data_IF_364460393841
#
_entry.id   IF_364460393841
#
_cell.length_a   1.000
_cell.length_b   1.000
_cell.length_c   1.000
_cell.angle_alpha   90.00
_cell.angle_beta   90.00
_cell.angle_gamma   90.00
#
_symmetry.space_group_name_H-M   'P 1'
#
loop_
_entity.id
_entity.type
_entity.pdbx_description
1 polymer ?
#
# COMPACT_ATOMS: atom_id res chain seq x y z
N UNK A 1 0.33 2.39 -23.31
CA UNK A 1 -0.24 1.75 -22.12
C UNK A 1 -1.05 0.68 -22.26
N UNK A 2 -0.74 -0.52 -22.68
CA UNK A 2 -1.85 -1.46 -23.16
C UNK A 2 -3.12 -1.95 -21.94
N UNK A 3 -4.14 -2.26 -22.11
CA UNK A 3 -4.47 -2.10 -20.91
C UNK A 3 -5.82 -3.91 -22.07
N UNK A 4 -6.02 -4.62 -21.21
CA UNK A 4 -7.20 -6.00 -21.93
C UNK A 4 -8.15 -5.91 -20.95
N UNK A 5 -9.62 -6.25 -21.32
CA UNK A 5 -10.62 -6.20 -20.67
C UNK A 5 -11.42 -7.46 -21.49
N UNK A 6 -11.47 -8.50 -21.48
CA UNK A 6 -12.37 -9.31 -21.95
C UNK A 6 -13.95 -9.10 -22.10
N UNK A 7 -14.73 -9.40 -22.73
CA UNK A 7 -16.05 -8.90 -23.29
C UNK A 7 -17.49 -10.56 -23.34
N UNK A 8 -18.56 -9.94 -23.25
CA UNK A 8 -19.97 -10.86 -22.63
C UNK A 8 -19.29 -11.99 -24.05
N UNK A 9 -18.97 -11.80 -25.24
CA UNK A 9 -19.24 -12.46 -26.95
C UNK A 9 -17.71 -13.24 -27.38
N UNK A 10 -16.95 -12.83 -26.21
CA UNK A 10 -15.54 -14.07 -26.14
C UNK A 10 -14.92 -12.87 -26.73
N UNK A 11 -15.02 -11.39 -27.24
CA UNK A 11 -14.00 -10.22 -27.47
C UNK A 11 -13.21 -10.35 -26.64
N UNK A 12 -11.94 -9.55 -27.07
CA UNK A 12 -11.47 -8.37 -25.80
C UNK A 12 -11.54 -6.62 -26.36
N UNK A 13 -11.17 -5.97 -25.52
CA UNK A 13 -11.71 -4.54 -25.51
C UNK A 13 -9.80 -4.42 -24.85
N UNK A 14 -9.06 -3.86 -26.15
CA UNK A 14 -7.85 -3.78 -25.89
C UNK A 14 -7.80 -2.01 -26.03
N UNK A 15 -7.28 -1.69 -24.50
CA UNK A 15 -7.22 -0.02 -24.56
C UNK A 15 -5.53 0.16 -25.20
N UNK A 16 -5.24 0.77 -26.33
CA UNK A 16 -4.20 1.49 -26.75
C UNK A 16 -3.76 2.66 -26.32
N UNK A 17 -3.49 3.28 -26.48
CA UNK A 17 -2.98 5.01 -25.75
C UNK A 17 -4.17 5.60 -26.23
N UNK A 18 -4.92 5.83 -24.80
CA UNK A 18 -6.34 6.48 -24.88
C UNK A 18 -7.08 5.81 -25.77
N UNK A 19 -7.38 5.00 -26.50
CA UNK A 19 -8.25 4.59 -27.30
C UNK A 19 -8.99 2.71 -27.52
N UNK A 20 -10.35 2.95 -27.58
CA UNK A 20 -10.69 1.34 -27.12
C UNK A 20 -11.01 0.41 -28.75
N UNK A 21 -10.28 -0.39 -28.47
CA UNK A 21 -10.12 -1.05 -30.02
C UNK A 21 -10.98 -2.87 -29.11
N UNK A 22 -12.20 -2.58 -30.26
CA UNK A 22 -12.73 -4.11 -30.39
C UNK A 22 -12.09 -4.73 -31.22
N UNK A 23 -11.35 -6.20 -30.36
CA UNK A 23 -11.13 -7.26 -30.98
C UNK A 23 -11.25 -8.38 -30.39
N UNK A 24 -11.67 -8.94 -31.92
CA UNK A 24 -11.96 -10.32 -31.84
C UNK A 24 -11.24 -11.30 -32.37
N UNK A 25 -11.05 -12.69 -32.28
CA UNK A 25 -10.48 -13.82 -32.74
C UNK A 25 -11.16 -14.71 -33.68
N UNK A 26 -10.63 -15.37 -33.99
CA UNK A 26 -10.56 -16.94 -34.76
C UNK A 26 -10.29 -17.52 -34.80
N UNK A 27 -9.75 -18.82 -34.76
CA UNK A 27 -8.95 -19.38 -35.16
C UNK A 27 -9.39 -20.09 -36.70
N UNK A 28 -8.29 -20.00 -37.31
CA UNK A 28 -9.00 -20.73 -38.75
C UNK A 28 -7.67 -21.50 -38.75
N UNK A 29 -7.57 -22.33 -40.20
CA UNK A 29 -6.67 -23.47 -40.54
C UNK A 29 -5.72 -22.61 -41.24
N UNK A 30 -3.98 -23.06 -40.44
CA UNK A 30 -3.29 -21.69 -40.87
C UNK A 30 -3.29 -20.88 -40.68
N UNK A 31 -3.99 -20.23 -40.02
CA UNK A 31 -3.88 -18.62 -39.40
C UNK A 31 -5.15 -18.31 -38.42
N UNK A 32 -4.47 -17.34 -37.80
CA UNK A 32 -5.73 -16.72 -36.63
C UNK A 32 -6.67 -15.44 -37.33
N UNK A 33 -7.39 -15.86 -37.91
CA UNK A 33 -8.34 -14.23 -38.20
C UNK A 33 -8.67 -13.21 -37.16
N UNK A 34 -8.01 -12.36 -36.83
CA UNK A 34 -8.59 -11.25 -35.79
C UNK A 34 -9.06 -9.91 -36.89
N UNK A 35 -9.72 -9.79 -35.47
CA UNK A 35 -10.45 -8.46 -36.19
C UNK A 35 -10.46 -7.59 -35.17
N UNK A 36 -10.08 -6.07 -35.60
CA UNK A 36 -9.81 -5.20 -35.02
C UNK A 36 -10.82 -4.00 -35.66
N UNK A 37 -11.54 -3.43 -34.49
CA UNK A 37 -12.69 -2.14 -34.74
C UNK A 37 -13.35 -2.61 -35.96
N UNK A 38 -13.97 -4.19 -36.22
CA UNK A 38 -14.55 -4.90 -37.27
C UNK A 38 -13.86 -4.78 -38.89
N UNK A 39 -12.25 -4.62 -38.39
CA UNK A 39 -11.35 -4.80 -39.44
C UNK A 39 -9.99 -6.20 -39.37
N UNK A 40 -10.65 -7.03 -40.41
CA UNK A 40 -10.21 -8.63 -40.52
C UNK A 40 -8.65 -8.02 -40.66
N UNK A 41 -8.13 -8.79 -40.08
CA UNK A 41 -6.78 -9.67 -40.59
C UNK A 41 -6.06 -10.66 -40.52
N UNK A 42 -5.51 -11.51 -41.16
CA UNK A 42 -4.82 -12.59 -40.59
C UNK A 42 -3.79 -12.80 -40.25
N UNK A 43 -3.27 -12.71 -39.20
CA UNK A 43 -2.17 -13.61 -38.54
C UNK A 43 -1.90 -15.49 -39.08
N UNK A 44 -1.23 -15.16 -40.30
CA UNK A 44 -0.63 -16.54 -40.56
C UNK A 44 0.29 -17.26 -39.51
N UNK A 45 -0.18 -18.71 -38.69
CA UNK A 45 0.69 -19.30 -38.09
C UNK A 45 1.72 -19.87 -39.12
N UNK A 46 2.89 -19.84 -38.02
CA UNK A 46 4.08 -20.58 -39.29
C UNK A 46 3.80 -21.90 -39.48
N UNK A 47 3.85 -22.49 -40.85
CA UNK A 47 3.32 -23.46 -40.98
C UNK A 47 4.11 -24.51 -40.97
N UNK A 48 4.45 -25.13 -39.63
CA UNK A 48 5.34 -26.43 -39.31
C UNK A 48 4.25 -27.73 -39.65
N UNK A 49 5.52 -28.41 -40.61
CA UNK A 49 4.71 -28.98 -41.55
C UNK A 49 4.39 -30.38 -40.61
N UNK A 50 5.07 -30.70 -39.64
CA UNK A 50 4.60 -31.93 -38.99
C UNK A 50 3.18 -32.17 -38.44
N UNK A 51 2.86 -31.07 -38.59
CA UNK A 51 1.30 -31.21 -37.65
C UNK A 51 -0.42 -30.85 -38.37
N UNK A 52 -0.47 -32.56 -39.12
CA UNK A 52 -1.45 -32.45 -39.69
C UNK A 52 -3.09 -32.17 -39.13
N UNK A 53 -3.60 -30.68 -39.83
CA UNK A 53 -4.67 -30.57 -39.36
C UNK A 53 -5.84 -30.33 -40.35
N UNK A 54 -7.06 -30.81 -40.11
CA UNK A 54 -8.16 -30.63 -40.85
C UNK A 54 -8.50 -29.33 -41.23
N UNK A 55 -8.68 -28.82 -42.54
CA UNK A 55 -9.59 -27.80 -43.16
C UNK A 55 -10.84 -27.26 -42.33
N UNK A 56 -11.86 -28.27 -42.29
CA UNK A 56 -12.77 -28.46 -41.36
C UNK A 56 -13.00 -28.25 -40.32
N UNK A 57 -14.34 -27.83 -39.70
CA UNK A 57 -14.34 -28.30 -37.85
C UNK A 57 -15.86 -29.59 -38.76
N UNK A 58 -15.86 -30.83 -38.01
CA UNK A 58 -16.25 -32.43 -38.68
C UNK A 58 -16.13 -33.20 -37.35
N UNK A 59 -16.88 -34.09 -37.53
CA UNK A 59 -16.74 -35.22 -36.61
C UNK A 59 -16.18 -36.39 -37.57
N UNK A 60 -15.06 -36.47 -36.86
CA UNK A 60 -14.09 -37.56 -36.99
C UNK A 60 -14.84 -39.13 -36.97
N UNK A 61 -14.74 -39.67 -38.49
CA UNK A 61 -15.41 -40.90 -38.68
C UNK A 61 -15.03 -42.03 -38.47
N UNK A 62 -13.26 -42.25 -39.03
CA UNK A 62 -12.51 -42.83 -38.98
C UNK A 62 -11.01 -42.12 -39.03
N UNK A 63 -10.01 -42.47 -38.51
CA UNK A 63 -8.38 -42.77 -38.98
C UNK A 63 -8.60 -43.49 -40.32
N UNK A 64 -7.41 -43.01 -40.53
CA UNK A 64 -6.96 -44.24 -42.14
C UNK A 64 -5.63 -44.63 -41.52
N UNK A 65 -5.20 -44.56 -40.89
CA UNK A 65 -3.68 -44.89 -40.12
C UNK A 65 -4.19 -45.06 -38.43
N UNK A 66 -3.15 -45.30 -38.28
CA UNK A 66 -3.09 -45.69 -36.60
C UNK A 66 -1.60 -44.48 -36.41
N UNK A 67 -1.39 -44.27 -35.11
CA UNK A 67 -0.40 -43.40 -33.99
C UNK A 67 1.12 -44.01 -34.25
N UNK A 68 2.00 -43.77 -35.39
CA UNK A 68 2.54 -44.30 -35.44
C UNK A 68 3.05 -44.65 -36.97
N UNK A 69 2.09 -44.57 -38.13
CA UNK A 69 2.08 -45.28 -39.37
C UNK A 69 2.80 -44.03 -40.52
N UNK A 70 3.83 -44.35 -41.16
CA UNK A 70 3.81 -43.45 -42.43
C UNK A 70 3.53 -43.68 -43.18
N UNK A 71 3.15 -41.88 -43.71
CA UNK A 71 1.81 -41.43 -44.73
C UNK A 71 2.98 -40.73 -45.65
N UNK A 72 2.35 -40.38 -47.18
CA UNK A 72 3.51 -39.74 -48.23
C UNK A 72 2.57 -38.84 -48.00
N UNK A 73 3.10 -37.57 -49.03
CA UNK A 73 2.17 -36.29 -49.45
C UNK A 73 0.83 -36.98 -50.60
N UNK A 74 -0.16 -36.36 -49.83
CA UNK A 74 -1.21 -36.96 -51.03
C UNK A 74 -2.15 -38.29 -50.23
N UNK A 75 -1.82 -38.82 -49.35
CA UNK A 75 -2.12 -39.73 -48.70
C UNK A 75 -3.45 -39.18 -47.83
N UNK A 76 -4.51 -40.01 -47.80
CA UNK A 76 -5.33 -39.86 -46.92
C UNK A 76 -5.22 -40.21 -45.40
N UNK A 77 -5.39 -39.48 -44.70
CA UNK A 77 -5.01 -40.69 -43.20
C UNK A 77 -6.15 -40.31 -42.46
N UNK A 78 -7.28 -39.82 -42.59
CA UNK A 78 -8.22 -40.23 -41.86
C UNK A 78 -9.92 -39.49 -42.13
N UNK A 79 -11.02 -39.73 -42.38
CA UNK A 79 -12.20 -38.97 -42.69
C UNK A 79 -13.36 -38.09 -41.39
N UNK A 80 -13.40 -37.14 -41.81
CA UNK A 80 -14.51 -36.39 -41.03
C UNK A 80 -16.00 -36.31 -41.90
N UNK A 81 -16.71 -36.07 -40.79
CA UNK A 81 -18.46 -36.07 -41.79
C UNK A 81 -18.61 -34.40 -41.59
N UNK A 82 -19.06 -33.99 -42.34
CA UNK A 82 -18.90 -31.99 -42.91
C UNK A 82 -20.32 -32.57 -43.35
N UNK A 83 -21.52 -31.55 -42.65
CA UNK A 83 -22.60 -31.33 -43.19
C UNK A 83 -23.19 -32.59 -43.73
N UNK A 84 -23.34 -33.55 -42.76
CA UNK A 84 -23.65 -35.45 -43.40
C UNK A 84 -23.23 -35.73 -45.08
N UNK A 85 -21.66 -35.14 -45.27
CA UNK A 85 -21.36 -35.22 -46.16
C UNK A 85 -19.80 -36.06 -45.93
N UNK A 86 -19.01 -37.13 -45.98
CA UNK A 86 -17.91 -37.35 -45.68
C UNK A 86 -16.66 -36.75 -46.74
N UNK A 87 -16.21 -36.31 -45.84
CA UNK A 87 -14.65 -35.50 -46.41
C UNK A 87 -13.23 -36.22 -45.70
N UNK A 88 -12.39 -36.81 -47.33
CA UNK A 88 -11.08 -37.71 -46.53
C UNK A 88 -10.35 -36.14 -45.83
N UNK A 89 -9.49 -36.35 -45.05
CA UNK A 89 -8.36 -36.17 -44.99
C UNK A 89 -6.82 -35.84 -45.34
N UNK A 90 -6.46 -35.02 -45.98
CA UNK A 90 -4.79 -35.63 -46.69
C UNK A 90 -3.82 -34.80 -46.14
N UNK A 91 -3.30 -35.74 -46.34
CA UNK A 91 -1.46 -35.24 -46.00
C UNK A 91 -0.92 -33.80 -46.82
N UNK A 92 -0.15 -32.68 -46.32
CA UNK A 92 0.70 -31.99 -47.37
C UNK A 92 1.87 -32.63 -47.80
N UNK A 93 2.58 -33.15 -46.45
CA UNK A 93 4.17 -33.46 -46.80
C UNK A 93 4.08 -35.15 -46.10
N UNK A 94 5.49 -35.76 -46.73
CA UNK A 94 5.56 -37.31 -45.73
C UNK A 94 6.34 -37.14 -44.08
N UNK A 95 5.42 -37.92 -43.73
CA UNK A 95 5.31 -38.22 -42.19
C UNK A 95 5.00 -39.21 -41.78
N UNK A 96 5.06 -39.09 -40.29
CA UNK A 96 4.36 -39.94 -38.69
C UNK A 96 3.35 -38.97 -38.35
N UNK A 97 2.07 -40.01 -37.47
CA UNK A 97 1.14 -39.24 -37.12
C UNK A 97 0.70 -39.15 -35.65
N UNK A 98 0.71 -38.27 -34.81
CA UNK A 98 0.28 -38.31 -32.96
C UNK A 98 -1.25 -37.06 -33.19
N UNK A 99 -1.72 -37.37 -32.12
CA UNK A 99 -3.44 -36.71 -31.74
C UNK A 99 -3.15 -36.13 -30.31
N UNK A 100 -3.37 -34.76 -30.07
CA UNK A 100 -4.16 -34.57 -28.95
C UNK A 100 -5.26 -33.07 -28.94
N UNK A 101 -5.80 -32.96 -27.46
CA UNK A 101 -6.98 -31.78 -27.80
C UNK A 101 -7.60 -31.65 -26.50
N UNK A 102 -8.11 -29.60 -26.64
CA UNK A 102 -9.04 -29.49 -25.78
C UNK A 102 -9.16 -28.36 -25.20
N UNK A 103 -10.23 -27.16 -25.28
CA UNK A 103 -10.61 -25.44 -25.40
C UNK A 103 -11.00 -24.41 -23.90
N UNK A 104 -11.82 -23.19 -23.71
CA UNK A 104 -11.56 -22.13 -22.74
C UNK A 104 -12.83 -21.36 -23.21
N UNK A 105 -13.12 -20.31 -22.32
CA UNK A 105 -14.53 -19.34 -22.37
C UNK A 105 -14.47 -18.09 -21.57
N UNK A 106 -14.86 -16.91 -22.03
CA UNK A 106 -15.76 -16.09 -21.79
C UNK A 106 -15.49 -15.02 -20.52
N UNK A 107 -16.44 -13.73 -20.11
CA UNK A 107 -16.03 -12.97 -18.58
C UNK A 107 -17.39 -11.53 -19.07
N UNK A 108 -17.56 -11.03 -18.34
CA UNK A 108 -17.97 -9.11 -18.03
C UNK A 108 -18.03 -8.65 -16.85
N UNK A 109 -18.52 -7.37 -16.72
CA UNK A 109 -19.78 -6.60 -16.98
C UNK A 109 -19.10 -4.65 -16.52
N UNK A 110 -20.11 -3.49 -16.66
CA UNK A 110 -19.87 -2.17 -15.79
C UNK A 110 -21.07 -1.34 -16.74
N UNK A 111 -21.53 -0.17 -15.79
CA UNK A 111 -21.73 0.70 -15.38
C UNK A 111 -23.19 0.72 -14.63
N UNK A 112 -23.19 2.12 -13.76
CA UNK A 112 -24.04 2.12 -12.90
C UNK A 112 -24.23 3.88 -11.83
N UNK A 113 -25.36 4.65 -11.96
CA UNK A 113 -25.63 5.57 -11.05
C UNK A 113 -26.62 6.97 -11.11
N UNK A 114 -27.23 7.49 -10.09
CA UNK A 114 -28.50 8.06 -10.55
C UNK A 114 -27.97 9.45 -10.14
N UNK A 115 -29.01 10.49 -10.95
CA UNK A 115 -28.70 12.15 -11.21
C UNK A 115 -28.64 12.70 -10.26
N UNK A 116 -29.82 12.68 -9.18
CA UNK A 116 -29.79 13.65 -7.69
C UNK A 116 -28.84 13.41 -7.10
N UNK A 117 -28.33 12.79 -6.41
CA UNK A 117 -27.05 12.27 -5.95
C UNK A 117 -25.85 12.74 -6.69
N UNK A 118 -25.77 12.96 -7.97
CA UNK A 118 -24.55 13.42 -8.63
C UNK A 118 -24.44 14.68 -8.44
N UNK A 119 -25.69 15.75 -8.14
CA UNK A 119 -25.49 17.16 -8.15
C UNK A 119 -25.31 17.57 -6.67
N UNK A 120 -25.60 16.71 -5.80
CA UNK A 120 -25.14 17.00 -4.37
C UNK A 120 -23.48 16.72 -4.39
N UNK A 121 -23.34 15.66 -5.04
CA UNK A 121 -21.81 15.17 -4.82
C UNK A 121 -21.03 16.66 -5.71
N UNK A 122 -21.65 16.91 -7.15
CA UNK A 122 -20.80 18.47 -7.52
C UNK A 122 -21.17 19.46 -7.22
N UNK A 123 -22.04 20.05 -6.39
CA UNK A 123 -21.99 21.16 -5.09
C UNK A 123 -21.37 20.91 -4.02
N UNK A 124 -20.70 19.68 -3.42
CA UNK A 124 -20.38 19.72 -2.86
C UNK A 124 -18.16 19.66 -3.32
N UNK A 125 -18.39 19.21 -4.38
CA UNK A 125 -16.84 19.59 -5.35
C UNK A 125 -16.39 20.87 -5.68
N UNK A 126 -17.25 21.42 -6.08
CA UNK A 126 -17.91 22.88 -6.62
C UNK A 126 -17.21 24.03 -5.30
N UNK A 127 -18.53 23.70 -4.12
CA UNK A 127 -17.75 24.37 -2.71
C UNK A 127 -16.45 24.74 -2.31
N UNK A 128 -15.84 23.21 -2.87
CA UNK A 128 -14.29 23.30 -2.56
C UNK A 128 -13.35 24.04 -3.60
N UNK A 129 -13.28 24.01 -4.53
CA UNK A 129 -12.63 24.62 -5.02
C UNK A 129 -12.95 26.05 -5.21
N UNK A 130 -13.51 26.67 -4.42
CA UNK A 130 -14.57 28.31 -4.44
C UNK A 130 -13.43 28.62 -3.45
N UNK A 131 -12.79 27.92 -2.65
CA UNK A 131 -11.60 28.27 -1.10
C UNK A 131 -10.17 28.18 -2.10
N UNK A 132 -9.38 29.05 -1.83
CA UNK A 132 -8.07 29.16 -1.96
C UNK A 132 -7.24 28.56 -0.59
N UNK A 133 -5.61 28.33 -1.56
CA UNK A 133 -4.58 27.54 -0.95
C UNK A 133 -4.64 26.25 -0.46
N UNK A 134 -6.14 25.51 -0.06
CA UNK A 134 -6.23 24.46 0.48
C UNK A 134 -7.91 23.52 0.06
N UNK A 135 -7.03 23.47 -1.53
CA UNK A 135 -7.88 22.55 -2.35
C UNK A 135 -8.16 21.18 -1.53
N UNK A 136 -8.26 20.68 -0.79
CA UNK A 136 -8.59 19.55 -0.11
C UNK A 136 -9.56 18.64 -0.61
N UNK A 137 -9.63 17.22 -0.85
CA UNK A 137 -10.80 16.67 -1.23
C UNK A 137 -11.68 16.67 -0.76
N UNK A 138 -13.65 17.32 -0.82
CA UNK A 138 -14.41 16.97 0.39
C UNK A 138 -14.80 15.78 0.69
N UNK A 139 -14.12 14.52 0.97
CA UNK A 139 -14.07 13.45 0.98
C UNK A 139 -15.53 13.06 2.21
N UNK A 140 -15.15 13.85 3.58
CA UNK A 140 -15.91 13.83 4.63
C UNK A 140 -17.67 14.30 4.10
N UNK A 141 -17.67 15.39 3.74
CA UNK A 141 -19.01 16.18 3.43
C UNK A 141 -19.50 15.63 2.03
N UNK A 142 -18.85 14.98 0.76
CA UNK A 142 -19.25 13.67 0.39
C UNK A 142 -20.06 12.79 0.82
N UNK A 143 -19.29 11.95 1.74
CA UNK A 143 -20.23 10.68 2.47
C UNK A 143 -21.60 10.67 3.09
N UNK A 144 -21.18 11.92 3.99
CA UNK A 144 -22.59 12.68 4.47
C UNK A 144 -23.63 12.91 3.55
N UNK A 145 -23.43 13.20 2.01
CA UNK A 145 -24.74 13.87 1.39
C UNK A 145 -25.04 12.50 1.05
N UNK A 146 -24.20 11.48 0.74
CA UNK A 146 -24.93 10.13 0.25
C UNK A 146 -25.34 9.65 1.41
N UNK A 147 -24.63 9.41 2.62
CA UNK A 147 -25.72 9.02 3.45
C UNK A 147 -26.85 9.33 4.04
N UNK A 148 -27.29 10.57 4.05
CA UNK A 148 -28.65 10.94 4.09
C UNK A 148 -29.36 11.05 2.74
N UNK A 149 -28.65 11.07 1.80
CA UNK A 149 -29.47 10.37 0.90
C UNK A 149 -29.86 9.15 0.38
N UNK A 150 -29.23 8.20 1.09
CA UNK A 150 -29.68 6.91 1.34
C UNK A 150 -30.87 6.54 2.54
N UNK A 151 -30.86 7.80 3.32
CA UNK A 151 -31.40 7.47 4.34
C UNK A 151 -32.87 8.23 4.56
N UNK A 152 -32.76 9.14 3.45
CA UNK A 152 -34.04 9.50 3.28
C UNK A 152 -34.88 9.10 1.87
N UNK A 153 -34.03 8.81 0.99
CA UNK A 153 -34.76 8.67 -0.28
C UNK A 153 -34.81 6.70 -1.22
N UNK A 154 -34.00 6.29 -0.10
CA UNK A 154 -33.74 4.99 -0.19
C UNK A 154 -34.41 4.28 0.69
N UNK A 155 -35.43 3.42 0.46
CA UNK A 155 -36.36 2.68 1.44
C UNK A 155 -35.35 1.03 2.27
N UNK A 156 -35.60 1.22 3.11
CA UNK A 156 -34.39 0.13 3.97
C UNK A 156 -34.08 -1.09 3.50
N UNK A 157 -35.01 -1.78 2.46
CA UNK A 157 -34.80 -3.25 1.50
C UNK A 157 -33.60 -2.62 1.15
N UNK A 158 -33.21 -1.68 -0.05
CA UNK A 158 -33.29 -1.48 -1.29
C UNK A 158 -31.93 -0.93 -1.09
N UNK A 159 -31.45 -0.35 0.19
CA UNK A 159 -30.05 0.35 0.11
C UNK A 159 -28.53 -0.76 0.22
N UNK A 160 -29.27 -1.91 0.38
CA UNK A 160 -27.53 -2.89 0.06
C UNK A 160 -27.76 -2.79 -1.20
N UNK A 161 -28.22 -3.31 -2.18
CA UNK A 161 -28.24 -2.74 -3.21
C UNK A 161 -27.24 -1.71 -4.18
N UNK A 162 -28.26 -0.62 -3.31
CA UNK A 162 -27.70 0.92 -3.66
C UNK A 162 -26.26 0.86 -3.06
N UNK A 163 -25.97 0.33 -2.02
CA UNK A 163 -24.55 0.49 -1.50
C UNK A 163 -23.37 -0.56 -2.21
N UNK A 164 -23.61 -1.53 -2.73
CA UNK A 164 -23.22 -2.38 -3.80
C UNK A 164 -22.78 -1.49 -4.97
N UNK A 165 -24.01 -0.70 -5.62
CA UNK A 165 -23.99 -0.03 -6.73
C UNK A 165 -23.06 1.36 -6.98
N UNK A 166 -22.72 1.88 -5.70
CA UNK A 166 -22.06 3.31 -5.40
C UNK A 166 -20.69 2.58 -4.71
N UNK A 167 -20.08 0.94 -4.80
CA UNK A 167 -18.92 0.96 -4.03
C UNK A 167 -17.71 1.45 -4.63
N UNK A 168 -17.22 1.60 -5.88
CA UNK A 168 -15.90 2.31 -6.15
C UNK A 168 -16.09 3.66 -6.08
N UNK A 169 -17.49 4.26 -5.72
CA UNK A 169 -17.50 6.11 -4.79
C UNK A 169 -16.92 5.74 -3.77
N UNK A 170 -17.48 4.73 -2.95
CA UNK A 170 -17.11 4.67 -1.39
C UNK A 170 -15.25 4.42 -0.99
N UNK A 171 -15.26 3.13 -1.76
CA UNK A 171 -13.91 3.26 -2.32
C UNK A 171 -12.77 4.18 -2.46
N UNK A 172 -13.19 5.82 -2.99
CA UNK A 172 -12.34 6.60 -3.11
C UNK A 172 -13.08 7.34 -2.21
N UNK A 173 -14.51 7.78 -1.38
CA UNK A 173 -14.53 8.53 -0.12
C UNK A 173 -13.66 7.86 0.89
N UNK A 174 -13.71 6.90 1.23
CA UNK A 174 -12.78 6.13 2.72
C UNK A 174 -11.17 6.03 2.21
N UNK A 175 -10.51 6.65 1.47
CA UNK A 175 -9.46 6.72 0.79
C UNK A 175 -8.80 7.84 1.10
N UNK A 176 -9.68 8.93 1.22
CA UNK A 176 -9.30 10.87 1.54
C UNK A 176 -10.29 11.21 2.13
N UNK A 177 -10.35 10.44 3.58
CA UNK A 177 -10.91 10.90 5.13
C UNK A 177 -10.32 11.99 5.98
N UNK A 178 -8.55 11.57 5.70
CA UNK A 178 -7.56 12.21 6.29
C UNK A 178 -7.12 12.98 5.10
N UNK A 179 -8.09 13.65 4.40
CA UNK A 179 -7.27 14.85 3.26
C UNK A 179 -6.33 13.80 2.47
N UNK A 180 -5.49 14.72 1.46
CA UNK A 180 -4.18 14.60 0.57
C UNK A 180 -2.93 13.70 1.68
N UNK A 181 -2.75 14.23 2.59
CA UNK A 181 -1.51 13.40 3.29
C UNK A 181 -2.49 12.26 4.14
N UNK A 182 -3.76 12.04 4.35
CA UNK A 182 -4.09 10.67 4.80
C UNK A 182 -4.16 9.72 3.76
N UNK A 183 -4.42 10.44 2.41
CA UNK A 183 -4.61 9.15 1.46
C UNK A 183 -3.38 8.61 1.47
N UNK A 184 -2.04 9.97 1.28
CA UNK A 184 -0.55 8.92 1.10
C UNK A 184 -0.46 7.87 2.02
N UNK A 185 -0.62 8.24 3.13
CA UNK A 185 -0.20 7.15 4.61
C UNK A 185 -1.52 6.20 4.00
N UNK A 186 -2.44 6.02 3.94
CA UNK A 186 -3.63 4.97 3.60
C UNK A 186 -2.95 4.65 2.47
N UNK A 187 -2.53 4.92 0.96
CA UNK A 187 -1.54 4.29 0.24
C UNK A 187 -0.71 2.70 0.30
N UNK A 188 0.20 4.18 1.09
CA UNK A 188 1.67 3.55 1.91
C UNK A 188 1.10 2.12 2.90
N UNK A 189 0.18 2.25 3.90
CA UNK A 189 -0.12 1.29 4.47
C UNK A 189 -1.27 0.20 4.16
N UNK A 190 -1.49 0.36 2.52
CA UNK A 190 -2.35 -0.42 1.93
C UNK A 190 -1.20 -1.56 1.23
N UNK A 191 -0.42 -1.00 0.78
CA UNK A 191 0.71 -1.51 -0.12
C UNK A 191 1.61 -2.27 0.80
N UNK A 192 1.62 -2.08 2.03
CA UNK A 192 2.64 -2.84 3.21
C UNK A 192 1.68 -3.86 3.52
N UNK A 193 0.17 -3.48 3.89
CA UNK A 193 -0.58 -4.72 3.96
C UNK A 193 -0.95 -5.47 3.40
N UNK A 194 -1.25 -5.50 1.85
CA UNK A 194 -1.01 -6.15 1.01
C UNK A 194 0.24 -7.11 1.08
N UNK A 195 1.23 -7.03 1.00
CA UNK A 195 2.51 -7.36 1.48
C UNK A 195 2.57 -8.53 2.25
N UNK A 196 2.19 -7.89 3.59
CA UNK A 196 2.34 -8.73 5.12
C UNK A 196 1.33 -9.70 4.91
N UNK A 197 -0.37 -9.38 4.46
CA UNK A 197 -0.92 -10.78 4.42
C UNK A 197 -1.25 -11.63 3.38
N UNK A 198 -0.49 -11.19 2.44
CA UNK A 198 0.56 -12.22 1.35
C UNK A 198 1.46 -13.18 1.79
N UNK A 199 2.82 -12.88 2.50
CA UNK A 199 3.73 -13.40 3.24
C UNK A 199 3.28 -14.07 4.48
N UNK A 200 2.54 -13.53 5.16
CA UNK A 200 1.45 -14.44 6.46
C UNK A 200 1.40 -15.35 6.24
N UNK A 201 0.57 -15.87 4.94
CA UNK A 201 0.57 -17.03 4.34
C UNK A 201 1.29 -18.21 3.92
N UNK A 202 2.86 -18.17 4.38
CA UNK A 202 3.42 -18.71 3.44
C UNK A 202 4.31 -18.68 4.33
N UNK A 203 4.37 -18.62 5.75
CA UNK A 203 5.44 -18.95 6.76
C UNK A 203 5.75 -20.13 6.65
N UNK A 204 6.93 -20.86 7.06
CA UNK A 204 7.19 -22.31 7.53
C UNK A 204 7.44 -22.99 5.83
N UNK A 205 6.74 -23.94 5.67
CA UNK A 205 7.03 -25.21 4.57
C UNK A 205 5.87 -24.84 3.64
N UNK A 206 6.00 -24.31 2.48
CA UNK A 206 5.60 -23.66 1.08
C UNK A 206 4.15 -25.41 0.88
N UNK A 207 5.07 -26.50 0.77
CA UNK A 207 4.51 -27.21 -0.03
C UNK A 207 2.96 -27.60 0.92
N UNK A 208 3.32 -27.59 2.28
CA UNK A 208 1.93 -28.20 3.15
C UNK A 208 1.02 -26.52 2.62
N UNK A 209 1.68 -25.94 3.30
CA UNK A 209 0.31 -24.61 3.04
C UNK A 209 -0.08 -24.20 1.82
N UNK A 210 0.38 -24.53 0.59
CA UNK A 210 -0.41 -24.89 -0.35
C UNK A 210 -1.41 -25.46 -0.27
N UNK A 211 -1.03 -26.39 -0.06
CA UNK A 211 -2.59 -27.69 0.16
C UNK A 211 -3.48 -27.61 0.71
N UNK A 212 -3.28 -26.85 2.63
CA UNK A 212 -4.02 -25.86 3.32
C UNK A 212 -4.67 -24.78 2.30
N UNK A 213 -4.21 -24.47 1.41
CA UNK A 213 -4.92 -23.08 0.55
C UNK A 213 -5.62 -23.34 -0.27
N UNK A 214 -5.76 -24.68 -1.10
CA UNK A 214 -6.49 -25.08 -1.76
C UNK A 214 -7.73 -25.88 -1.43
N UNK A 215 -7.64 -26.61 0.19
CA UNK A 215 -8.28 -27.09 1.08
C UNK A 215 -9.37 -26.06 1.67
N UNK A 216 -8.90 -24.51 1.53
CA UNK A 216 -9.84 -23.89 2.13
C UNK A 216 -10.40 -22.79 0.75
N UNK A 217 -10.14 -22.60 -0.33
CA UNK A 217 -10.54 -22.58 -1.19
C UNK A 217 -10.82 -23.22 -3.01
N UNK A 218 -11.47 -24.32 -2.46
CA UNK A 218 -11.92 -25.30 -3.25
C UNK A 218 -12.95 -24.99 -4.49
N UNK A 219 -13.40 -24.01 -4.02
CA UNK A 219 -14.63 -22.85 -5.49
C UNK A 219 -14.02 -22.39 -6.09
N UNK A 220 -12.45 -21.76 -5.86
CA UNK A 220 -11.98 -21.15 -6.46
C UNK A 220 -10.24 -20.60 -6.28
N UNK A 221 -9.71 -22.11 -7.42
CA UNK A 221 -8.34 -22.51 -7.59
C UNK A 221 -7.38 -21.66 -7.75
N UNK A 222 -8.07 -20.34 -9.30
CA UNK A 222 -7.34 -19.27 -9.74
C UNK A 222 -7.10 -18.35 -8.54
N UNK A 223 -7.67 -18.12 -7.72
CA UNK A 223 -6.83 -17.63 -6.12
C UNK A 223 -6.05 -18.10 -5.45
N UNK A 224 -5.97 -19.13 -5.55
CA UNK A 224 -4.40 -20.24 -4.93
C UNK A 224 -3.58 -20.07 -5.76
N UNK A 225 -3.78 -20.52 -7.08
CA UNK A 225 -2.34 -20.05 -7.95
C UNK A 225 -2.24 -18.53 -8.13
N UNK A 226 -2.75 -17.68 -7.81
CA UNK A 226 -2.89 -15.85 -7.65
C UNK A 226 -1.61 -15.92 -6.08
N UNK A 227 -2.35 -16.59 -5.36
CA UNK A 227 -1.62 -16.33 -3.80
C UNK A 227 -0.41 -17.21 -4.06
N UNK A 228 0.11 -18.06 -4.92
CA UNK A 228 1.38 -18.61 -5.20
C UNK A 228 2.21 -17.82 -6.16
N UNK A 229 2.01 -17.69 -6.83
CA UNK A 229 2.45 -16.49 -8.16
C UNK A 229 2.61 -15.74 -7.51
N UNK A 230 2.35 -14.43 -6.53
CA UNK A 230 2.67 -14.02 -5.56
C UNK A 230 3.86 -13.81 -4.63
N UNK A 231 3.68 -15.03 -4.03
CA UNK A 231 4.81 -15.60 -2.98
C UNK A 231 6.11 -16.16 -3.68
N UNK A 232 6.16 -16.51 -4.85
CA UNK A 232 7.14 -16.80 -5.86
C UNK A 232 7.51 -15.72 -6.34
N UNK A 233 7.33 -14.26 -6.15
CA UNK A 233 7.75 -13.04 -7.05
C UNK A 233 8.14 -12.40 -5.51
N UNK A 234 8.03 -12.66 -4.45
CA UNK A 234 8.38 -12.13 -3.20
C UNK A 234 9.76 -11.28 -3.06
N UNK A 235 10.56 -11.70 -3.53
CA UNK A 235 11.76 -11.28 -3.60
C UNK A 235 11.65 -9.86 -3.81
N UNK A 236 11.12 -9.77 -5.43
CA UNK A 236 10.71 -8.52 -5.56
C UNK A 236 9.69 -7.32 -5.05
N UNK A 237 9.40 -8.27 -4.52
CA UNK A 237 8.07 -7.31 -3.25
C UNK A 237 8.49 -6.82 -2.13
N UNK A 238 9.69 -7.28 -1.59
CA UNK A 238 10.22 -7.30 -0.78
C UNK A 238 11.19 -5.80 -0.70
N UNK A 239 12.14 -6.17 -2.49
CA UNK A 239 12.81 -4.87 -2.99
C UNK A 239 12.10 -3.25 -2.57
N UNK A 240 10.11 -3.16 -3.23
CA UNK A 240 9.54 -2.38 -3.48
C UNK A 240 9.24 -2.15 -2.09
N UNK A 241 8.73 -2.99 -0.90
CA UNK A 241 8.87 -2.67 0.47
C UNK A 241 9.75 -1.87 1.20
N UNK A 242 11.18 -1.85 0.57
CA UNK A 242 12.28 -1.56 1.41
C UNK A 242 12.50 -0.28 0.65
N UNK A 243 12.11 0.30 -0.41
CA UNK A 243 11.96 1.38 -0.88
C UNK A 243 10.90 2.26 -0.17
N UNK A 244 9.73 1.37 0.00
CA UNK A 244 8.55 2.11 1.04
C UNK A 244 9.10 2.70 2.19
N UNK A 245 9.67 1.79 2.67
CA UNK A 245 10.36 1.56 4.31
C UNK A 245 11.29 2.89 4.48
N UNK A 246 12.38 2.98 3.25
CA UNK A 246 13.06 4.44 2.95
C UNK A 246 12.57 5.31 2.85
N UNK A 247 11.32 5.85 2.14
CA UNK A 247 10.78 6.52 1.74
C UNK A 247 9.75 7.01 3.41
N UNK A 248 9.24 5.87 3.88
CA UNK A 248 8.68 6.49 5.42
C UNK A 248 9.23 7.09 6.38
N UNK A 249 10.85 6.71 5.93
CA UNK A 249 12.47 6.91 7.17
C UNK A 249 12.59 8.56 6.70
N UNK A 250 12.45 8.85 5.19
CA UNK A 250 12.79 10.10 4.74
C UNK A 250 11.33 11.38 4.86
N UNK A 251 10.68 10.71 5.05
CA UNK A 251 9.33 11.71 4.85
C UNK A 251 8.69 12.04 5.88
N UNK A 252 8.97 11.93 7.25
CA UNK A 252 8.65 11.97 8.72
C UNK A 252 7.46 11.99 8.51
N UNK A 253 6.89 10.46 7.99
CA UNK A 253 5.24 10.29 8.28
C UNK A 253 4.47 10.54 9.68
N UNK A 254 4.05 10.43 10.36
CA UNK A 254 3.27 9.92 11.66
C UNK A 254 3.52 8.60 12.04
N UNK A 255 4.88 8.14 11.97
CA UNK A 255 5.14 6.26 12.49
C UNK A 255 4.67 6.51 14.24
N UNK A 256 4.84 7.24 15.09
CA UNK A 256 4.47 7.31 16.65
C UNK A 256 3.19 7.18 16.84
N UNK A 257 2.29 7.78 15.85
CA UNK A 257 0.62 6.86 16.56
C UNK A 257 0.33 5.84 16.72
N UNK A 258 0.87 5.39 17.54
CA UNK A 258 0.52 3.65 17.75
C UNK A 258 -0.99 3.33 17.19
N UNK A 259 -2.04 4.21 17.65
CA UNK A 259 -3.55 3.82 16.76
C UNK A 259 -3.68 3.53 15.44
N UNK A 260 -2.33 4.07 14.28
CA UNK A 260 -2.64 4.39 13.18
C UNK A 260 -2.37 2.97 12.27
N UNK A 261 -3.10 2.96 11.20
CA UNK A 261 -3.13 2.15 10.44
C UNK A 261 -1.30 1.46 10.25
N UNK A 262 -0.95 2.41 9.84
CA UNK A 262 0.65 2.28 9.55
C UNK A 262 1.22 2.19 10.49
N UNK A 263 1.33 2.65 11.56
CA UNK A 263 1.88 1.41 12.86
C UNK A 263 1.87 -0.24 13.18
N UNK A 264 0.15 0.02 13.00
CA UNK A 264 -0.36 -1.73 13.02
C UNK A 264 0.37 -2.52 12.06
N UNK A 265 0.40 -2.12 10.65
CA UNK A 265 0.91 -2.49 9.75
C UNK A 265 2.35 -2.85 9.26
N UNK A 266 3.05 -2.01 10.48
CA UNK A 266 4.87 -1.78 10.30
C UNK A 266 4.85 -2.84 11.21
N UNK A 267 4.13 -2.87 12.60
CA UNK A 267 4.33 -3.66 13.26
C UNK A 267 3.97 -5.40 13.15
N UNK A 268 2.80 -5.58 12.60
CA UNK A 268 2.39 -7.04 11.97
C UNK A 268 3.61 -7.39 10.93
N UNK A 269 4.25 -6.78 9.80
CA UNK A 269 4.94 -6.61 9.20
C UNK A 269 6.75 -7.19 9.55
N UNK A 270 6.85 -6.13 11.17
CA UNK A 270 8.06 -5.93 11.98
C UNK A 270 7.55 -7.64 12.60
N UNK A 271 6.57 -8.10 12.41
CA UNK A 271 6.17 -9.61 13.16
C UNK A 271 5.91 -11.09 12.13
N UNK A 272 6.45 -10.78 10.69
CA UNK A 272 6.31 -11.80 10.03
C UNK A 272 7.51 -12.95 10.28
N UNK A 273 7.30 -14.47 10.67
CA UNK A 273 8.39 -15.41 10.42
C UNK A 273 8.58 -15.67 9.25
N UNK A 274 9.43 -15.14 8.34
CA UNK A 274 9.80 -15.18 7.18
C UNK A 274 11.57 -15.07 6.85
N UNK A 275 12.36 -16.35 7.20
CA UNK A 275 13.65 -15.97 7.18
C UNK A 275 14.25 -15.59 5.66
N UNK A 276 13.05 -15.48 4.47
CA UNK A 276 13.53 -15.32 2.99
C UNK A 276 13.73 -13.82 2.74
N UNK A 277 13.09 -12.99 4.13
CA UNK A 277 12.80 -11.29 3.47
C UNK A 277 13.26 -10.61 5.01
N UNK A 278 14.22 -11.31 5.90
CA UNK A 278 14.74 -10.37 6.77
C UNK A 278 15.53 -9.36 6.48
N UNK A 279 15.76 -8.67 5.64
CA UNK A 279 16.22 -7.39 5.37
C UNK A 279 14.75 -6.35 5.10
N UNK A 280 14.15 -6.95 4.72
CA UNK A 280 12.37 -5.97 5.32
C UNK A 280 11.85 -5.69 6.23
N UNK A 281 11.88 -6.84 6.98
CA UNK A 281 11.92 -7.26 8.58
C UNK A 281 12.65 -6.31 9.19
N UNK A 282 13.45 -6.56 9.08
CA UNK A 282 14.83 -5.72 9.96
C UNK A 282 14.66 -4.21 9.77
N UNK A 283 14.26 -3.90 8.63
CA UNK A 283 14.18 -2.38 7.98
C UNK A 283 12.27 -2.06 8.64
N UNK A 284 11.58 -2.88 8.59
CA UNK A 284 10.42 -2.05 9.46
C UNK A 284 10.61 -1.88 10.81
N UNK A 285 11.86 -2.87 11.97
CA UNK A 285 11.72 -2.46 13.26
C UNK A 285 12.43 -1.60 13.04
N UNK A 286 13.79 -0.62 12.18
CA UNK A 286 14.27 0.16 12.17
C UNK A 286 13.30 1.31 12.14
N UNK A 287 12.35 1.22 11.08
CA UNK A 287 11.31 2.30 11.06
C UNK A 287 10.28 2.49 12.22
N UNK A 288 9.95 1.64 13.26
CA UNK A 288 9.27 1.82 13.67
C UNK A 288 10.18 2.10 15.28
N UNK A 289 11.06 1.38 15.33
CA UNK A 289 12.46 2.09 16.67
C UNK A 289 12.56 4.15 16.35
N UNK A 290 12.38 3.96 15.05
CA UNK A 290 12.92 5.75 14.87
C UNK A 290 11.71 6.31 15.17
N UNK A 291 10.81 6.22 14.68
CA UNK A 291 9.31 6.70 14.61
C UNK A 291 8.49 6.81 16.52
N UNK A 292 9.32 5.72 16.70
CA UNK A 292 9.04 5.25 18.63
C UNK A 292 10.03 7.08 18.99
N UNK A 293 10.62 7.57 18.27
CA UNK A 293 11.87 8.60 19.30
C UNK A 293 11.09 9.82 18.86
N UNK A 294 10.75 11.26 19.83
CA UNK A 294 10.76 12.13 19.33
C UNK A 294 11.90 13.10 18.51
N UNK A 295 11.21 13.76 17.78
CA UNK A 295 12.34 15.09 16.92
C UNK A 295 12.87 15.74 17.63
N UNK A 296 13.87 16.55 16.88
CA UNK A 296 14.87 17.52 17.77
C UNK A 296 13.50 18.39 18.15
N UNK A 297 12.71 18.98 17.12
CA UNK A 297 11.25 19.84 17.59
C UNK A 297 10.54 19.43 18.78
N UNK A 298 10.03 18.38 18.35
CA UNK A 298 9.26 18.06 19.81
C UNK A 298 10.03 17.92 21.06
N UNK A 299 10.89 17.60 20.85
CA UNK A 299 12.21 17.20 22.20
C UNK A 299 12.46 18.82 22.50
N UNK A 300 12.48 20.16 21.97
CA UNK A 300 12.58 20.88 22.17
C UNK A 300 11.23 22.35 23.23
N UNK A 301 10.04 21.44 22.41
CA UNK A 301 9.28 21.90 23.24
C UNK A 301 8.95 21.11 24.25
N UNK A 302 8.76 20.06 24.47
CA UNK A 302 8.63 19.47 25.51
C UNK A 302 9.63 19.85 26.68
N UNK A 303 10.77 19.92 26.80
CA UNK A 303 12.10 20.60 27.23
C UNK A 303 11.57 21.81 27.50
N UNK A 304 11.47 22.89 26.90
CA UNK A 304 11.31 24.24 26.97
C UNK A 304 9.74 23.91 28.21
N UNK A 305 8.61 23.38 28.20
CA UNK A 305 7.41 23.03 28.72
C UNK A 305 7.85 22.71 30.47
N UNK A 306 8.61 21.91 30.19
CA UNK A 306 8.93 20.89 31.39
C UNK A 306 10.17 22.41 32.25
N UNK A 307 10.90 22.86 31.62
CA UNK A 307 11.57 24.41 32.21
C UNK A 307 10.98 25.59 32.72
N UNK A 308 10.16 25.85 31.58
CA UNK A 308 8.66 26.70 32.05
C UNK A 308 7.80 26.22 33.24
N UNK A 309 7.22 25.34 33.51
CA UNK A 309 6.78 24.63 34.16
C UNK A 309 8.01 24.51 35.90
N UNK A 310 9.18 24.57 35.90
CA UNK A 310 9.85 24.31 37.11
C UNK A 310 10.05 26.12 37.41
N UNK A 311 9.87 26.91 36.19
CA UNK A 311 10.44 28.70 36.76
C UNK A 311 8.37 29.21 37.03
N UNK A 312 7.72 28.29 37.04
CA UNK A 312 6.04 28.69 37.60
C UNK A 312 5.82 28.32 38.91
N UNK A 313 6.46 27.47 39.63
CA UNK A 313 5.44 26.59 40.51
C UNK A 313 5.72 27.53 42.16
N UNK A 314 3.94 28.67 41.71
CA UNK A 314 4.29 29.49 42.82
C UNK A 314 3.10 28.36 44.13
N UNK A 315 3.24 28.64 45.17
CA UNK A 315 2.63 28.16 46.31
C UNK A 315 1.47 28.40 45.94
N UNK A 316 0.10 28.01 46.16
CA UNK A 316 -1.37 28.75 46.42
C UNK A 316 -1.39 29.83 47.29
N UNK A 317 -1.44 30.46 47.37
CA UNK A 317 -1.41 31.96 48.02
C UNK A 317 -0.39 33.26 47.92
N UNK A 318 0.34 32.97 47.45
CA UNK A 318 1.61 33.72 47.49
C UNK A 318 1.33 34.86 46.64
N UNK A 319 1.25 36.27 46.71
CA UNK A 319 1.21 37.62 46.06
C UNK A 319 2.15 38.49 46.68
N UNK A 320 3.44 37.87 44.98
CA UNK A 320 4.68 38.62 45.24
C UNK A 320 5.28 37.88 43.82
N UNK A 321 6.26 38.60 43.34
CA UNK A 321 7.08 38.19 42.51
C UNK A 321 8.40 37.83 43.33
N UNK A 322 8.68 37.20 44.42
CA UNK A 322 9.51 36.68 45.16
C UNK A 322 10.30 36.12 44.68
N UNK A 323 12.14 35.87 44.64
CA UNK A 323 13.01 34.91 44.14
C UNK A 323 12.59 33.56 43.60
N UNK A 324 12.35 33.77 42.54
CA UNK A 324 11.70 32.47 41.45
C UNK A 324 12.91 31.97 40.95
N UNK A 325 13.63 30.83 42.42
CA UNK A 325 14.17 29.49 41.68
C UNK A 325 13.52 28.50 41.48
N UNK A 326 14.12 27.91 40.44
CA UNK A 326 13.32 26.95 39.67
C UNK A 326 13.03 25.78 40.24
N UNK A 327 12.11 24.67 40.32
CA UNK A 327 11.81 23.57 41.32
C UNK A 327 12.67 22.65 40.65
N UNK A 328 13.47 22.31 41.72
CA UNK A 328 14.36 20.57 41.60
C UNK A 328 13.90 19.45 41.46
N UNK A 329 12.71 19.52 42.18
CA UNK A 329 11.51 18.49 41.49
C UNK A 329 11.05 17.95 40.76
N UNK A 330 10.94 18.90 39.90
CA UNK A 330 10.16 19.00 38.25
C UNK A 330 11.48 18.64 37.08
N UNK A 331 12.33 19.77 37.63
CA UNK A 331 13.95 19.45 36.60
C UNK A 331 14.48 17.92 36.58
N UNK A 332 14.14 17.53 38.36
CA UNK A 332 14.62 15.66 37.84
C UNK A 332 14.24 15.11 36.82
N UNK A 333 12.84 14.90 36.27
CA UNK A 333 12.08 14.88 34.67
C UNK A 333 13.52 15.11 33.69
N UNK A 334 13.93 16.45 33.37
CA UNK A 334 15.36 16.03 32.78
C UNK A 334 16.31 15.99 32.98
N UNK A 335 16.68 15.62 34.27
CA UNK A 335 18.44 15.14 34.84
C UNK A 335 18.50 14.12 34.76
N UNK A 336 17.02 13.33 35.76
CA UNK A 336 17.45 11.55 35.50
C UNK A 336 17.15 11.07 34.25
N UNK A 337 16.47 11.62 33.30
CA UNK A 337 15.94 11.23 32.01
C UNK A 337 17.01 10.23 31.53
N UNK A 338 16.63 9.05 30.42
CA UNK A 338 17.37 8.42 30.40
C UNK A 338 17.71 8.25 28.81
N UNK A 339 16.92 9.65 27.95
CA UNK A 339 16.79 10.49 26.77
C UNK A 339 18.39 10.85 26.94
N UNK A 340 18.73 11.70 25.37
CA UNK A 340 19.78 12.73 25.43
C UNK A 340 18.75 13.95 25.60
N UNK A 341 19.51 14.28 26.27
CA UNK A 341 19.35 15.95 27.07
C UNK A 341 19.93 17.03 26.21
N UNK A 342 21.39 16.76 25.97
CA UNK A 342 22.55 17.70 25.78
C UNK A 342 22.53 18.37 24.36
N UNK A 343 21.92 17.22 23.54
CA UNK A 343 21.79 17.71 22.24
C UNK A 343 20.87 18.70 21.83
N UNK A 344 19.84 19.01 22.92
CA UNK A 344 18.79 20.52 22.90
C UNK A 344 19.43 21.07 23.91
N UNK A 345 18.89 21.13 25.18
CA UNK A 345 19.16 21.83 26.17
C UNK A 345 20.47 22.80 26.12
N UNK A 346 21.04 23.21 25.28
CA UNK A 346 22.44 24.65 24.96
C UNK A 346 21.57 25.36 24.28
N UNK A 347 20.32 24.90 23.08
CA UNK A 347 19.77 25.88 22.84
C UNK A 347 19.00 27.16 23.66
N UNK A 348 18.31 26.42 25.13
CA UNK A 348 17.76 27.19 26.02
C UNK A 348 18.85 28.37 26.87
N UNK A 349 19.76 28.05 26.69
CA UNK A 349 20.97 28.68 27.26
C UNK A 349 20.80 30.55 27.26
N UNK A 350 19.90 30.73 25.99
CA UNK A 350 20.06 31.95 25.62
C UNK A 350 18.40 32.15 25.36
N UNK A 351 17.46 31.61 26.23
CA UNK A 351 16.04 32.17 26.45
C UNK A 351 16.06 33.36 26.95
N UNK A 352 14.99 34.26 26.33
CA UNK A 352 14.08 35.18 26.79
C UNK A 352 13.50 35.70 28.31
N UNK A 353 13.49 34.84 29.08
CA UNK A 353 13.00 34.54 30.55
C UNK A 353 14.88 33.50 31.25
N UNK A 354 14.97 34.69 31.96
CA UNK A 354 16.27 34.14 32.95
C UNK A 354 15.66 33.07 33.83
N UNK A 355 15.08 32.99 34.34
CA UNK A 355 14.50 31.77 35.11
C UNK A 355 14.68 30.32 34.27
N UNK A 356 14.00 30.65 32.90
CA UNK A 356 14.16 29.51 32.04
C UNK A 356 15.50 28.97 31.90
N UNK A 357 16.33 29.85 31.45
CA UNK A 357 17.88 30.05 31.59
C UNK A 357 18.89 29.44 32.61
N UNK A 358 18.49 29.67 33.95
CA UNK A 358 18.89 29.08 34.90
C UNK A 358 18.31 27.49 35.10
N UNK A 359 17.28 27.44 34.86
CA UNK A 359 16.80 26.14 35.12
C UNK A 359 17.19 25.06 34.13
N UNK A 360 17.68 25.60 33.00
CA UNK A 360 18.36 25.04 32.05
C UNK A 360 19.91 24.63 32.50
N UNK A 361 20.11 25.82 32.83
CA UNK A 361 22.14 25.20 33.59
C UNK A 361 21.70 24.66 34.74
N UNK A 362 20.68 24.62 35.98
CA UNK A 362 20.80 23.04 37.06
C UNK A 362 20.15 22.17 36.06
N UNK A 363 19.77 21.84 35.02
CA UNK A 363 19.25 20.09 34.68
C UNK A 363 20.74 19.84 34.16
N UNK A 364 21.87 20.79 33.60
CA UNK A 364 23.09 20.43 33.15
C UNK A 364 24.41 20.36 34.14
N UNK A 365 24.00 20.90 34.84
CA UNK A 365 24.63 20.98 36.27
C UNK A 365 24.58 19.34 36.80
N UNK A 366 23.54 19.07 37.58
CA UNK A 366 22.70 17.93 38.32
C UNK A 366 22.82 16.79 36.70
N UNK A 367 22.98 16.75 35.69
CA UNK A 367 22.74 15.83 35.29
C UNK A 367 24.21 15.26 34.57
N UNK A 368 25.58 16.26 34.67
CA UNK A 368 26.46 16.12 34.54
C UNK A 368 27.45 15.98 35.74
N UNK A 369 27.42 16.04 36.93
CA UNK A 369 27.80 15.32 38.27
C UNK A 369 26.72 14.52 39.10
N UNK A 370 26.13 13.86 38.31
CA UNK A 370 25.15 13.34 38.44
C UNK A 370 26.07 11.69 39.51
N UNK A 371 27.09 11.73 39.25
CA UNK A 371 27.80 10.71 39.80
C UNK A 371 28.78 11.38 41.04
N UNK A 372 28.22 12.19 41.42
CA UNK A 372 28.63 13.38 42.56
C UNK A 372 27.49 13.49 43.67
N UNK A 373 28.00 14.26 45.00
CA UNK A 373 26.53 14.21 45.75
C UNK A 373 26.68 15.97 45.51
N UNK A 374 25.52 16.49 44.99
CA UNK A 374 25.31 17.76 45.12
C UNK A 374 25.00 18.82 46.53
N UNK A 375 25.92 19.53 46.83
CA UNK A 375 25.29 19.63 48.56
C UNK A 375 24.12 21.35 48.66
N UNK A 376 25.03 22.46 47.73
CA UNK A 376 23.60 23.90 47.47
C UNK A 376 24.07 23.75 45.76
N UNK A 377 22.73 24.29 45.40
CA UNK A 377 23.25 24.90 43.92
C UNK A 377 22.97 26.95 44.13
N UNK A 378 23.45 27.58 44.37
CA UNK A 378 23.52 28.97 44.50
C UNK A 378 23.23 29.86 43.50
N UNK A 379 22.22 30.87 43.74
CA UNK A 379 22.24 31.58 42.44
C UNK A 379 22.52 33.17 42.76
N UNK A 380 23.61 33.76 41.75
CA UNK A 380 24.25 34.38 41.86
C UNK A 380 23.96 35.37 40.39
N UNK A 381 23.41 36.83 40.55
CA UNK A 381 23.61 37.61 39.74
C UNK A 381 24.97 38.71 39.44
N UNK A 382 25.77 37.95 38.14
CA UNK A 382 26.72 38.96 37.84
C UNK A 382 26.70 40.61 37.92
N UNK A 383 27.63 41.57 38.79
CA UNK A 383 27.46 43.07 38.88
C UNK A 383 27.72 43.71 36.97
N UNK A 384 27.57 43.21 36.29
CA UNK A 384 27.55 43.50 35.31
C UNK A 384 29.40 43.52 34.60
N UNK A 385 30.19 43.81 34.05
CA UNK A 385 31.41 43.10 32.93
C UNK A 385 33.18 43.12 33.19
N UNK A 386 32.53 44.09 34.33
CA UNK A 386 34.05 44.67 35.09
C UNK A 386 34.84 43.54 36.40
N UNK A 387 33.78 42.75 36.75
CA UNK A 387 34.48 41.48 37.96
C UNK A 387 34.92 40.21 37.70
N UNK A 388 35.25 39.86 36.46
CA UNK A 388 35.02 38.89 35.69
C UNK A 388 35.93 37.79 36.70
N UNK A 389 36.29 37.69 38.33
CA UNK A 389 37.15 36.68 39.00
C UNK A 389 36.72 35.02 38.69
N UNK A 390 37.26 34.73 37.89
CA UNK A 390 37.53 33.38 37.40
C UNK A 390 37.11 32.62 38.92
N UNK A 391 35.87 31.64 39.10
CA UNK A 391 35.61 31.01 40.01
C UNK A 391 36.34 29.65 40.12
N UNK A 392 37.38 30.12 41.36
CA UNK A 392 37.97 29.38 41.88
C UNK A 392 37.63 28.19 42.46
N UNK A 393 37.45 26.67 41.66
CA UNK A 393 36.82 25.54 41.84
C UNK A 393 38.74 25.02 43.16
N UNK A 394 37.89 24.89 44.46
CA UNK A 394 38.92 24.14 45.18
C UNK A 394 38.76 23.10 44.85
N UNK A 395 40.39 21.99 44.53
CA UNK A 395 40.10 20.44 44.43
C UNK A 395 40.35 20.03 45.69
#
# INVERSE_FOLDING_TARGET
>A
MVGARPLADGGLLILLDGRSHSVYWREEVGALRLMVDSKTSLIEQENDPTRLRSPSPGKLIRLLVDSGDHINAGEQYAEIEVMKMYMPLVAAEDGIVQFVKQPSFLSTLSGCMPSKLEEGIRSAIDSAKSRGDAHEFPAVRIKKVLEHYVQDTILPQDRAMFWKQLAPLFDVLEKFMGGLKGHEVHTIASLLSAYESMEKLFGGNIKARVLSLREQNKDDLDKVAALVLSHTRAQSKSRLVLSILDYIKSSGLPVSAVESWLHKVLNDLAGLESNRQLLSLLKAREVLILGEMPSYEERLVQMEAILKASATSSVYGEQGTTNRTPSTEILRELSDSRYTVYDVLPSVFSHADPVVTLAAFEVYVCRAYRAYSLLSIDYEEGDGPDDIELPSALT
#
